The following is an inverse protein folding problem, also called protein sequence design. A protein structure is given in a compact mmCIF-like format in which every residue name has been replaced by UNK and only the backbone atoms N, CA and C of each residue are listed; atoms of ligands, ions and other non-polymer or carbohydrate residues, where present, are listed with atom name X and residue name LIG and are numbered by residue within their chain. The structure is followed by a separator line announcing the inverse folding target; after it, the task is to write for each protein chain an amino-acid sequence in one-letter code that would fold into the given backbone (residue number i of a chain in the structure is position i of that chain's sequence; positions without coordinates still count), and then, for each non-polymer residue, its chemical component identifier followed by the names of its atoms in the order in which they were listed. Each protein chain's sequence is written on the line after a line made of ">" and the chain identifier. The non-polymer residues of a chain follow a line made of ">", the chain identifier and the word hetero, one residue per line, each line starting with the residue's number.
data_IF_629046748263
#
_entry.id   IF_629046748263
#
_cell.length_a   1.000
_cell.length_b   1.000
_cell.length_c   1.000
_cell.angle_alpha   90.00
_cell.angle_beta   90.00
_cell.angle_gamma   90.00
#
_symmetry.space_group_name_H-M   'P 1'
#
loop_
_entity.id
_entity.type
_entity.pdbx_description
1 polymer ?
#
# COMPACT_ATOMS: atom_id res chain seq x y z
N UNK A 1 9.62 20.96 -16.36
CA UNK A 1 8.36 21.12 -16.22
C UNK A 1 7.44 19.77 -16.46
N UNK A 2 7.81 18.68 -17.15
CA UNK A 2 7.82 17.08 -17.34
C UNK A 2 8.16 16.43 -15.88
N UNK A 3 8.99 16.78 -15.40
CA UNK A 3 8.93 15.91 -13.93
C UNK A 3 7.65 15.46 -12.99
N UNK A 4 7.39 16.49 -12.42
CA UNK A 4 6.31 16.30 -11.59
C UNK A 4 5.38 15.69 -12.17
N UNK A 5 4.82 15.86 -13.70
CA UNK A 5 3.60 15.75 -14.33
C UNK A 5 3.93 13.68 -14.17
N UNK A 6 5.04 13.04 -14.24
CA UNK A 6 4.81 12.03 -14.44
C UNK A 6 5.10 11.43 -13.07
N UNK A 7 5.45 11.83 -11.98
CA UNK A 7 5.35 11.58 -10.50
C UNK A 7 3.97 11.40 -9.90
N UNK A 8 3.08 12.88 -11.10
CA UNK A 8 1.90 12.13 -10.14
C UNK A 8 1.74 11.41 -11.16
N UNK A 9 1.29 10.88 -12.04
CA UNK A 9 1.31 9.91 -13.14
C UNK A 9 1.20 8.51 -12.29
N UNK A 10 2.31 8.47 -11.71
CA UNK A 10 2.98 7.38 -11.49
C UNK A 10 2.32 7.32 -9.61
N UNK A 11 2.34 8.24 -8.92
CA UNK A 11 1.69 8.07 -7.73
C UNK A 11 -0.06 8.11 -7.50
N UNK A 12 -0.67 8.17 -8.43
CA UNK A 12 -1.98 7.82 -8.86
C UNK A 12 -2.20 6.51 -9.50
N UNK A 13 -1.37 5.79 -10.09
CA UNK A 13 -1.35 4.53 -10.86
C UNK A 13 -0.96 3.75 -9.07
N UNK A 14 0.09 3.97 -8.89
CA UNK A 14 -0.09 3.06 -7.77
C UNK A 14 -0.96 3.43 -5.92
N UNK A 15 -1.74 4.44 -6.42
CA UNK A 15 -2.71 4.68 -5.43
C UNK A 15 -3.62 3.67 -5.98
N UNK A 16 -4.63 3.81 -6.74
CA UNK A 16 -5.51 3.42 -8.00
C UNK A 16 -5.23 1.52 -7.75
N UNK A 17 -3.84 0.83 -8.03
CA UNK A 17 -3.54 -0.79 -7.78
C UNK A 17 -3.11 -0.71 -6.45
N UNK A 18 -2.73 -0.12 -5.40
CA UNK A 18 -2.80 -0.28 -3.94
C UNK A 18 -4.53 -0.76 -3.48
N UNK A 19 -5.26 0.55 -4.03
CA UNK A 19 -6.75 0.76 -2.93
C UNK A 19 -7.65 -0.57 -4.03
N UNK A 20 -7.11 -1.37 -5.06
CA UNK A 20 -7.79 -2.52 -5.99
C UNK A 20 -7.14 -3.84 -5.38
N UNK A 21 -6.00 -3.78 -5.06
CA UNK A 21 -5.34 -4.49 -4.46
C UNK A 21 -5.60 -5.05 -3.21
N UNK A 22 -6.00 -3.90 -2.18
CA UNK A 22 -6.39 -4.46 -0.72
C UNK A 22 -8.13 -4.26 -0.58
N UNK A 23 -8.37 -4.13 -1.94
CA UNK A 23 -10.30 -4.71 -1.82
C UNK A 23 -10.61 -5.96 -2.35
N UNK A 24 -9.45 -6.44 -3.33
CA UNK A 24 -9.10 -8.18 -3.35
C UNK A 24 -8.74 -8.75 -2.05
N UNK A 25 -7.56 -8.16 -1.63
CA UNK A 25 -6.95 -9.42 -1.12
C UNK A 25 -7.63 -8.85 0.50
N UNK A 26 -8.12 -8.38 1.46
CA UNK A 26 -9.19 -8.71 2.21
C UNK A 26 -10.11 -9.16 2.09
N UNK A 27 -10.92 -9.46 1.10
CA UNK A 27 -11.90 -10.13 0.46
C UNK A 27 -11.28 -11.71 0.52
N UNK A 28 -10.25 -11.76 -0.39
CA UNK A 28 -10.03 -13.37 -0.16
C UNK A 28 -9.57 -14.25 1.49
N UNK A 29 -8.46 -12.91 1.95
CA UNK A 29 -8.29 -13.33 3.06
C UNK A 29 -9.53 -13.50 4.14
N UNK A 30 -10.36 -12.83 4.00
CA UNK A 30 -12.11 -12.98 4.83
C UNK A 30 -12.65 -14.16 4.63
N UNK A 31 -12.72 -14.64 2.73
CA UNK A 31 -13.30 -15.78 2.66
C UNK A 31 -12.53 -16.95 3.09
N UNK A 32 -11.08 -16.99 3.56
CA UNK A 32 -10.42 -18.23 4.41
C UNK A 32 -11.00 -18.46 5.74
N UNK A 33 -11.52 -17.32 6.14
CA UNK A 33 -11.82 -17.66 7.62
C UNK A 33 -13.42 -17.70 7.90
N UNK A 34 -14.15 -17.16 6.73
CA UNK A 34 -15.73 -17.79 6.85
C UNK A 34 -15.98 -19.06 6.33
N UNK A 35 -15.32 -19.04 5.49
CA UNK A 35 -16.11 -20.78 4.84
C UNK A 35 -15.61 -21.75 5.21
N UNK A 36 -16.64 -22.91 5.17
CA UNK A 36 -16.46 -23.78 5.50
C UNK A 36 -15.76 -25.01 5.07
N UNK A 37 -14.49 -24.75 4.34
CA UNK A 37 -13.64 -25.28 3.49
C UNK A 37 -12.70 -24.42 3.32
N UNK A 38 -12.10 -24.10 3.96
CA UNK A 38 -10.71 -22.88 3.67
C UNK A 38 -9.76 -23.68 2.41
N UNK A 39 -9.74 -22.07 1.73
CA UNK A 39 -9.00 -22.70 0.42
C UNK A 39 -7.79 -21.84 0.87
N UNK A 40 -6.43 -22.39 1.34
CA UNK A 40 -5.08 -21.74 1.37
C UNK A 40 -4.44 -20.99 0.38
N UNK A 41 -5.06 -21.60 -0.92
CA UNK A 41 -4.27 -20.50 -2.06
C UNK A 41 -4.67 -19.54 -2.13
N UNK A 42 -6.09 -19.12 -1.76
CA UNK A 42 -6.75 -17.99 -1.71
C UNK A 42 -6.28 -16.84 -0.68
N UNK A 43 -6.12 -17.98 0.41
CA UNK A 43 -5.60 -16.57 1.60
C UNK A 43 -3.70 -16.88 1.11
N UNK A 44 -2.72 -17.18 0.59
CA UNK A 44 -1.35 -16.85 -0.33
C UNK A 44 -1.61 -15.56 -1.02
N UNK A 45 -2.63 -16.01 -2.00
CA UNK A 45 -2.93 -14.47 -3.08
C UNK A 45 -3.71 -13.52 -2.01
N UNK A 46 -4.35 -13.32 -1.21
CA UNK A 46 -4.61 -12.46 -0.50
C UNK A 46 -3.93 -11.74 0.26
N UNK A 47 -2.44 -11.82 1.03
CA UNK A 47 -1.72 -11.56 1.92
C UNK A 47 -0.43 -10.84 0.96
N UNK A 48 -0.45 -11.86 -0.51
CA UNK A 48 0.34 -10.86 -1.36
C UNK A 48 -0.10 -9.84 -1.70
N UNK A 49 -1.72 -10.20 -2.02
CA UNK A 49 -2.12 -8.59 -2.73
C UNK A 49 -1.79 -7.72 -1.65
N UNK A 50 -2.41 -8.11 -0.32
CA UNK A 50 -2.15 -6.64 0.79
C UNK A 50 -0.40 -6.55 0.76
N UNK A 51 0.39 -7.24 0.97
CA UNK A 51 1.85 -6.86 0.92
C UNK A 51 2.21 -6.08 0.08
N UNK A 52 1.15 -6.43 -1.68
CA UNK A 52 1.43 -5.28 -2.49
C UNK A 52 1.29 -3.75 -2.34
N UNK A 53 0.24 -3.99 -1.61
CA UNK A 53 -0.97 -2.54 -0.82
C UNK A 53 0.38 -2.01 -0.49
N UNK A 54 0.30 -2.30 0.89
CA UNK A 54 1.62 -1.99 1.90
C UNK A 54 2.92 -1.43 1.30
N UNK A 55 3.51 -1.69 0.10
CA UNK A 55 4.83 -1.44 -0.53
C UNK A 55 4.59 -0.55 -1.95
N UNK A 56 3.24 -0.49 -2.16
CA UNK A 56 2.48 0.62 -3.41
C UNK A 56 2.25 1.85 -2.30
N UNK A 57 2.00 1.57 -0.83
CA UNK A 57 1.58 2.91 -0.07
C UNK A 57 3.15 3.05 0.16
N UNK A 58 3.66 2.49 0.77
CA UNK A 58 5.54 3.16 0.83
C UNK A 58 5.69 4.08 0.22
N UNK A 59 5.86 3.85 -1.12
CA UNK A 59 6.43 4.28 -2.77
C UNK A 59 5.96 5.57 -2.89
N UNK A 60 4.49 5.98 -2.34
CA UNK A 60 3.69 6.52 -2.93
C UNK A 60 4.44 7.72 -2.18
N UNK A 61 4.27 7.18 -0.49
CA UNK A 61 5.11 7.97 0.67
C UNK A 61 6.33 8.98 -0.15
N UNK A 62 7.26 7.97 -0.19
CA UNK A 62 8.69 8.54 -0.91
C UNK A 62 8.80 9.15 -1.92
N UNK A 63 8.05 9.15 -3.29
CA UNK A 63 7.48 10.14 -3.82
C UNK A 63 6.77 10.90 -4.00
N UNK A 64 5.70 11.18 -2.89
CA UNK A 64 5.49 12.72 -2.56
C UNK A 64 6.34 13.18 -1.75
N UNK A 65 7.80 12.92 -1.22
CA UNK A 65 8.71 13.42 -0.40
C UNK A 65 9.28 14.86 -1.11
N UNK A 66 9.85 14.84 -2.56
CA UNK A 66 9.90 16.21 -3.22
C UNK A 66 9.15 16.87 -3.04
N UNK A 67 8.23 16.90 -3.14
CA UNK A 67 6.72 17.80 -3.37
C UNK A 67 6.15 18.37 -2.09
N UNK A 68 6.17 17.62 -1.10
CA UNK A 68 5.96 18.18 0.38
C UNK A 68 6.99 18.56 0.79
N UNK A 69 8.51 17.95 0.68
CA UNK A 69 9.90 19.08 1.26
C UNK A 69 9.65 20.69 0.84
N UNK A 70 9.19 21.15 -0.40
CA UNK A 70 8.88 22.28 -0.83
C UNK A 70 7.86 22.90 0.00
N UNK A 71 7.25 22.32 1.01
CA UNK A 71 6.40 23.39 1.96
C UNK A 71 6.95 23.24 3.72
N UNK A 72 7.73 22.28 3.96
CA UNK A 72 7.64 21.64 5.40
C UNK A 72 8.43 20.31 5.14
N UNK A 73 10.14 20.46 4.93
CA UNK A 73 10.64 19.38 5.14
C UNK A 73 10.89 18.12 6.46
N UNK A 74 10.37 18.32 7.68
CA UNK A 74 10.06 18.04 8.53
C UNK A 74 8.74 17.05 8.58
N UNK A 75 7.33 17.71 8.11
CA UNK A 75 6.15 17.53 8.27
C UNK A 75 6.27 16.26 6.70
N UNK A 76 7.12 16.23 6.02
CA UNK A 76 7.48 15.45 4.41
C UNK A 76 8.14 14.48 5.42
N UNK A 77 9.38 14.68 5.57
CA UNK A 77 9.96 13.23 6.53
C UNK A 77 8.56 12.61 7.10
N UNK A 78 7.87 13.16 8.26
CA UNK A 78 7.27 12.60 9.01
C UNK A 78 6.31 11.46 8.18
N UNK A 79 5.88 12.28 6.97
CA UNK A 79 4.40 11.48 6.10
C UNK A 79 5.56 10.17 5.47
N UNK A 80 6.75 10.20 4.80
CA UNK A 80 7.42 9.23 4.63
C UNK A 80 7.50 7.82 5.68
N UNK A 81 7.90 8.52 6.93
CA UNK A 81 8.12 7.32 8.01
C UNK A 81 6.77 7.00 8.30
N UNK A 82 5.09 7.69 8.15
CA UNK A 82 3.71 7.41 8.69
C UNK A 82 3.55 6.03 7.55
N UNK A 83 3.95 6.63 6.23
CA UNK A 83 3.45 5.52 5.12
C UNK A 83 4.63 3.91 5.13
N UNK A 84 5.77 4.05 5.80
CA UNK A 84 6.39 3.18 5.60
C UNK A 84 5.49 2.19 7.33
N UNK A 85 5.38 2.96 8.66
CA UNK A 85 4.78 2.39 9.70
C UNK A 85 3.59 1.76 9.12
N UNK A 86 2.49 2.33 8.49
CA UNK A 86 1.79 1.50 7.79
C UNK A 86 1.11 0.48 7.01
N UNK A 87 2.89 0.42 5.96
CA UNK A 87 3.30 -0.94 5.60
C UNK A 87 3.51 -1.62 6.49
N UNK A 88 4.33 -1.77 7.35
CA UNK A 88 4.81 -2.33 8.52
C UNK A 88 3.89 -2.83 9.45
N UNK A 89 2.89 -2.38 9.59
CA UNK A 89 1.35 -2.92 10.26
C UNK A 89 0.82 -3.56 9.11
N UNK A 90 0.51 -3.55 7.44
CA UNK A 90 0.20 -4.42 6.84
C UNK A 90 0.76 -5.49 6.49
N UNK A 91 1.61 -5.68 6.52
CA UNK A 91 2.30 -7.20 6.38
C UNK A 91 2.21 -7.62 7.67
N UNK A 92 2.31 -7.31 8.90
CA UNK A 92 2.47 -7.73 10.34
C UNK A 92 1.08 -8.37 10.28
N UNK A 93 -0.10 -7.42 10.03
CA UNK A 93 -1.08 -8.02 10.14
C UNK A 93 -1.74 -9.03 8.71
N UNK A 94 -1.24 -9.09 8.42
CA UNK A 94 -1.13 -10.39 6.93
C UNK A 94 -0.71 -11.39 7.50
N UNK A 95 0.11 -11.41 8.22
CA UNK A 95 1.20 -12.20 9.21
C UNK A 95 -0.02 -13.24 9.87
N UNK A 96 -0.69 -12.54 10.90
CA UNK A 96 -1.46 -12.72 12.03
C UNK A 96 -2.93 -13.02 11.94
#
# INVERSE_FOLDING_TARGET
>A
MNSHRKTAIIVGVLFLTSTVAFMLGSIRIQSYFIDKHPNINLLIIGVLLEVYCGVAVAGIGVMMFPILKKFNERLALGYVIFRIIECAIIIVSGIY
#
